data_IF_164446299042
#
_entry.id   IF_164446299042
#
_cell.length_a   1.000
_cell.length_b   1.000
_cell.length_c   1.000
_cell.angle_alpha   90.00
_cell.angle_beta   90.00
_cell.angle_gamma   90.00
#
_symmetry.space_group_name_H-M   'P 1'
#
loop_
_entity.id
_entity.type
_entity.pdbx_description
1 polymer ?
#
# COMPACT_ATOMS: atom_id res chain seq x y z
N UNK A 1 0.67 -15.00 -6.23
CA UNK A 1 1.97 -15.50 -6.54
C UNK A 1 1.71 -16.56 -7.79
N UNK A 2 1.12 -16.20 -8.50
CA UNK A 2 0.56 -16.89 -9.94
C UNK A 2 1.73 -17.54 -10.72
N UNK A 3 1.99 -17.54 -12.02
CA UNK A 3 2.87 -17.63 -12.42
C UNK A 3 4.16 -16.74 -12.33
N UNK A 4 4.55 -15.61 -11.86
CA UNK A 4 5.71 -14.74 -11.86
C UNK A 4 6.43 -15.10 -10.33
N UNK A 5 7.31 -15.48 -10.52
CA UNK A 5 8.78 -15.70 -9.91
C UNK A 5 9.22 -14.73 -8.40
N UNK A 6 8.95 -13.28 -8.74
CA UNK A 6 9.30 -12.49 -7.96
C UNK A 6 7.81 -11.52 -8.18
N UNK A 7 7.67 -10.91 -7.07
CA UNK A 7 6.38 -9.58 -7.76
C UNK A 7 6.37 -8.73 -6.13
N UNK A 8 6.36 -7.61 -6.79
CA UNK A 8 5.98 -6.58 -5.48
C UNK A 8 4.33 -6.53 -4.73
N UNK A 9 4.57 -6.56 -3.81
CA UNK A 9 3.01 -7.08 -2.65
C UNK A 9 2.94 -5.75 -1.67
N UNK A 10 2.57 -6.23 -0.50
CA UNK A 10 2.15 -5.26 0.68
C UNK A 10 2.18 -6.54 2.17
N UNK A 11 2.73 -5.58 2.80
CA UNK A 11 2.87 -6.35 4.36
C UNK A 11 1.56 -7.26 4.74
N UNK A 12 0.58 -6.36 4.33
CA UNK A 12 -1.07 -6.39 5.12
C UNK A 12 -1.18 -8.15 4.16
N UNK A 13 -1.20 -7.83 2.62
CA UNK A 13 -1.64 -8.57 2.25
C UNK A 13 -0.95 -10.40 1.75
N UNK A 14 0.49 -10.03 2.04
CA UNK A 14 1.48 -11.23 1.97
C UNK A 14 0.91 -11.86 3.33
N UNK A 15 0.77 -11.07 4.28
CA UNK A 15 0.74 -11.97 5.99
C UNK A 15 -1.06 -12.50 6.05
N UNK A 16 -1.62 -11.69 5.30
CA UNK A 16 -3.19 -12.33 5.47
C UNK A 16 -2.78 -13.95 4.62
N UNK A 17 -2.42 -14.13 3.72
CA UNK A 17 -2.06 -14.72 2.51
C UNK A 17 -1.08 -15.68 3.17
N UNK A 18 -0.31 -16.10 3.72
CA UNK A 18 0.83 -16.78 4.49
C UNK A 18 0.16 -17.30 6.05
N UNK A 19 -0.56 -16.64 6.54
CA UNK A 19 -1.08 -16.91 7.75
C UNK A 19 -2.02 -17.71 7.19
N UNK A 20 -3.68 -17.76 5.90
CA UNK A 20 -4.67 -17.91 5.98
C UNK A 20 -5.93 -17.04 6.48
N UNK A 21 -5.36 -15.88 6.70
CA UNK A 21 -6.63 -14.90 7.33
C UNK A 21 -7.30 -14.25 6.01
N UNK A 22 -8.38 -13.56 6.58
CA UNK A 22 -9.42 -12.29 5.97
C UNK A 22 -9.47 -13.46 4.45
N UNK A 23 -9.38 -12.88 2.82
CA UNK A 23 -9.30 -13.25 2.03
C UNK A 23 -8.86 -14.97 1.98
N UNK A 24 -7.97 -15.43 2.57
CA UNK A 24 -7.31 -16.85 2.50
C UNK A 24 -7.87 -17.50 3.83
N UNK A 25 -8.97 -17.11 4.47
CA UNK A 25 -9.42 -18.24 5.46
C UNK A 25 -9.41 -19.45 4.52
N UNK A 26 -8.97 -20.60 5.63
CA UNK A 26 -8.98 -21.65 4.96
C UNK A 26 -7.82 -22.01 3.95
N UNK A 27 -7.19 -21.42 3.20
CA UNK A 27 -6.48 -21.55 2.15
C UNK A 27 -5.04 -21.02 2.12
N UNK A 28 -4.63 -21.19 3.26
CA UNK A 28 -3.11 -20.37 3.59
C UNK A 28 -1.99 -20.66 2.14
N UNK A 29 -1.77 -19.65 1.82
CA UNK A 29 -0.56 -19.52 0.31
C UNK A 29 0.99 -19.37 1.45
N UNK A 30 1.95 -20.27 1.79
CA UNK A 30 2.96 -20.34 2.25
C UNK A 30 4.41 -20.67 1.19
N UNK A 31 3.90 -20.66 -0.20
CA UNK A 31 4.96 -20.97 -0.78
C UNK A 31 5.47 -19.85 -1.57
N UNK A 32 5.85 -18.91 -0.27
CA UNK A 32 6.80 -17.83 -0.94
C UNK A 32 7.31 -17.22 0.23
N UNK A 33 8.45 -16.08 -0.16
CA UNK A 33 8.90 -15.61 1.37
C UNK A 33 9.44 -14.45 0.60
N UNK A 34 9.53 -13.72 2.11
CA UNK A 34 9.88 -11.69 2.26
C UNK A 34 11.56 -11.74 1.06
N UNK A 35 11.49 -11.00 0.04
CA UNK A 35 12.94 -10.42 -0.48
C UNK A 35 12.99 -9.26 0.49
N UNK A 36 12.60 -8.23 0.35
CA UNK A 36 12.67 -6.83 0.70
C UNK A 36 11.30 -5.99 1.21
N UNK A 37 11.41 -5.36 2.48
CA UNK A 37 10.66 -3.92 2.29
C UNK A 37 11.05 -2.82 1.20
N UNK A 38 10.40 -1.90 0.51
CA UNK A 38 10.66 -1.12 0.05
C UNK A 38 10.54 0.26 0.46
N UNK A 39 9.33 0.60 0.66
CA UNK A 39 8.56 1.93 1.07
C UNK A 39 7.58 2.05 1.47
N UNK A 40 6.92 3.25 2.11
CA UNK A 40 5.34 3.53 2.62
C UNK A 40 4.56 3.54 1.04
N UNK A 41 3.47 2.88 1.05
CA UNK A 41 2.19 2.97 0.39
C UNK A 41 1.23 3.23 1.53
N UNK A 42 0.35 5.12 0.99
CA UNK A 42 0.04 5.71 1.62
C UNK A 42 -1.47 5.02 1.18
N UNK A 43 -2.25 5.22 2.23
CA UNK A 43 -3.94 5.16 1.72
C UNK A 43 -4.25 6.66 1.57
N UNK A 44 -4.39 6.91 0.35
CA UNK A 44 -5.04 8.49 0.08
C UNK A 44 -6.77 8.12 -0.36
N UNK A 45 -7.06 9.07 0.64
CA UNK A 45 -9.12 8.66 -0.04
C UNK A 45 -9.32 10.18 -0.53
N UNK A 46 -8.84 10.30 -2.06
CA UNK A 46 -9.31 11.45 -3.07
C UNK A 46 -10.58 11.51 -2.98
N UNK A 47 -10.82 12.73 -3.31
CA UNK A 47 -12.35 13.60 -3.48
C UNK A 47 -12.27 14.65 -4.38
N UNK A 48 -13.08 15.58 -5.23
CA UNK A 48 -13.11 16.63 -6.02
C UNK A 48 -14.63 17.36 -5.28
N UNK A 49 -14.96 17.31 -3.94
CA UNK A 49 -16.15 17.38 -3.51
C UNK A 49 -15.39 17.80 -1.77
N UNK A 50 -15.46 18.93 -1.88
CA UNK A 50 -14.56 20.08 -0.77
C UNK A 50 -15.95 19.63 0.42
N UNK A 51 -16.74 19.19 0.48
CA UNK A 51 -18.01 18.57 1.41
C UNK A 51 -17.18 17.75 2.12
N UNK A 52 -16.76 16.52 1.70
CA UNK A 52 -16.05 15.03 2.08
C UNK A 52 -14.96 15.34 2.43
N UNK A 53 -15.01 15.58 3.99
CA UNK A 53 -14.06 15.80 5.33
C UNK A 53 -13.19 14.66 5.85
N UNK A 54 -14.75 14.20 5.89
CA UNK A 54 -14.41 12.47 6.52
C UNK A 54 -14.66 11.02 5.99
N UNK A 55 -14.26 10.00 6.27
CA UNK A 55 -14.78 8.95 5.85
C UNK A 55 -16.65 8.48 5.94
N UNK A 56 -16.48 9.11 7.56
CA UNK A 56 -18.36 9.03 7.48
C UNK A 56 -19.00 9.70 6.81
N UNK A 57 -18.39 10.81 5.89
CA UNK A 57 -19.10 11.93 4.83
C UNK A 57 -19.30 10.45 3.33
N UNK A 58 -18.86 9.78 3.20
CA UNK A 58 -18.99 8.96 2.33
C UNK A 58 -20.24 8.14 2.07
N UNK A 59 -20.71 7.87 3.28
CA UNK A 59 -22.24 7.16 3.35
C UNK A 59 -23.38 7.58 2.50
N UNK A 60 -23.49 6.83 1.51
CA UNK A 60 -24.55 7.20 0.13
C UNK A 60 -23.92 7.69 -0.90
N UNK A 61 -22.45 7.77 -1.23
CA UNK A 61 -21.54 8.17 -1.97
C UNK A 61 -21.35 7.08 -3.19
N UNK A 62 -21.05 7.34 -4.17
CA UNK A 62 -20.00 6.90 -4.88
C UNK A 62 -19.08 7.08 -5.00
N UNK A 63 -18.15 5.55 -4.58
CA UNK A 63 -16.93 5.60 -4.15
C UNK A 63 -16.03 4.18 -4.79
N UNK A 64 -14.62 4.72 -5.37
CA UNK A 64 -13.66 3.74 -6.13
C UNK A 64 -13.45 2.83 -4.64
N UNK A 65 -13.30 1.88 -4.62
CA UNK A 65 -12.86 1.17 -3.79
C UNK A 65 -11.84 -0.08 -3.83
N UNK A 66 -11.21 0.62 -5.82
CA UNK A 66 -9.96 -0.39 -6.17
C UNK A 66 -10.39 -1.36 -6.59
N UNK A 67 -9.78 -1.86 -7.79
CA UNK A 67 -10.09 -3.57 -8.32
C UNK A 67 -10.59 -4.56 -7.07
N UNK A 68 -11.77 -5.19 -7.91
CA UNK A 68 -12.29 -6.50 -7.15
C UNK A 68 -10.96 -7.56 -6.81
N UNK A 69 -10.96 -7.53 -5.26
CA UNK A 69 -10.17 -8.70 -4.79
C UNK A 69 -8.33 -8.05 -4.46
N UNK A 70 -8.27 -6.63 -5.09
CA UNK A 70 -7.22 -5.87 -4.95
C UNK A 70 -6.50 -5.88 -3.13
N UNK A 71 -5.84 -5.38 -2.74
CA UNK A 71 -5.14 -4.75 -1.57
C UNK A 71 -5.88 -4.11 -1.03
N UNK A 72 -6.69 -2.84 -2.27
CA UNK A 72 -6.50 -1.71 -2.09
C UNK A 72 -8.43 -1.69 -1.58
N UNK A 73 -8.69 -2.53 -2.02
CA UNK A 73 -10.23 -3.04 -1.93
C UNK A 73 -10.20 -3.43 -0.43
N UNK A 74 -9.19 -4.08 -0.13
CA UNK A 74 -9.62 -4.29 1.72
C UNK A 74 -9.20 -3.65 2.67
N UNK A 75 -8.27 -2.46 2.07
CA UNK A 75 -7.74 -1.36 2.64
C UNK A 75 -9.05 -0.14 3.13
N UNK A 76 -10.02 -0.68 1.83
CA UNK A 76 -10.69 0.38 1.55
C UNK A 76 -11.68 -0.35 2.56
N UNK A 77 -12.55 -1.81 2.61
CA UNK A 77 -12.84 -1.98 3.45
C UNK A 77 -12.73 -1.87 5.43
N UNK A 78 -11.56 -1.87 5.70
CA UNK A 78 -10.67 -1.65 6.82
C UNK A 78 -11.16 -0.52 7.16
N UNK A 79 -10.91 0.81 6.35
CA UNK A 79 -10.93 1.98 6.78
C UNK A 79 -12.87 2.46 6.99
N UNK A 80 -13.59 1.86 5.87
CA UNK A 80 -14.86 1.93 6.22
C UNK A 80 -15.52 1.34 7.89
N UNK A 81 -15.00 0.00 7.97
CA UNK A 81 -15.72 -0.54 9.00
C UNK A 81 -14.56 -0.09 10.43
N UNK A 82 -13.29 0.94 10.15
CA UNK A 82 -12.90 1.70 11.16
C UNK A 82 -14.29 3.24 11.33
N UNK A 83 -14.49 3.43 10.46
CA UNK A 83 -15.86 4.14 10.92
C UNK A 83 -17.39 3.91 11.28
N UNK A 84 -17.68 2.49 11.06
CA UNK A 84 -18.70 1.88 11.73
C UNK A 84 -19.39 1.94 9.94
N UNK A 85 -18.92 1.94 8.73
CA UNK A 85 -19.47 1.68 7.52
C UNK A 85 -19.14 0.13 6.92
N UNK A 86 -20.27 -0.22 6.29
CA UNK A 86 -19.98 -1.27 5.75
C UNK A 86 -19.92 -0.95 3.55
N UNK A 87 -19.65 -2.15 2.97
CA UNK A 87 -19.67 -1.67 1.64
C UNK A 87 -21.06 -1.20 1.08
N UNK A 88 -22.16 -1.95 1.75
CA UNK A 88 -23.10 -1.39 1.72
C UNK A 88 -23.86 0.20 2.16
N UNK A 89 -23.11 0.44 2.85
CA UNK A 89 -23.48 2.26 3.07
C UNK A 89 -22.77 3.08 1.62
N UNK A 90 -22.10 2.47 1.16
CA UNK A 90 -21.92 3.35 -0.32
C UNK A 90 -22.15 2.52 -1.68
N UNK A 91 -22.22 3.63 -2.76
CA UNK A 91 -22.31 2.57 -3.93
C UNK A 91 -21.30 2.48 -4.69
N UNK A 92 -20.50 1.39 -4.34
CA UNK A 92 -18.86 1.02 -4.58
C UNK A 92 -18.77 0.81 -6.44
N UNK A 93 -17.55 1.27 -6.54
CA UNK A 93 -17.27 1.22 -7.92
C UNK A 93 -15.86 0.37 -7.78
N UNK A 94 -15.20 -0.90 -8.95
CA UNK A 94 -13.95 -1.40 -8.44
C UNK A 94 -13.57 -0.58 -10.11
N UNK A 95 -12.75 -0.05 -9.84
CA UNK A 95 -11.80 0.73 -10.71
C UNK A 95 -10.39 0.65 -10.30
N UNK A 96 -9.42 1.06 -11.48
CA UNK A 96 -7.90 1.06 -11.05
C UNK A 96 -7.42 2.65 -11.17
N UNK A 97 -6.56 3.21 -10.30
CA UNK A 97 -6.22 4.91 -10.11
C UNK A 97 -6.73 5.33 -11.37
N UNK A 98 -6.23 4.83 -12.48
CA UNK A 98 -6.54 5.85 -13.92
C UNK A 98 -7.67 6.04 -13.92
N UNK A 99 -8.30 5.24 -14.09
CA UNK A 99 -9.60 5.32 -14.36
C UNK A 99 -10.82 5.96 -12.81
N UNK A 100 -10.33 5.67 -12.06
CA UNK A 100 -10.73 6.55 -10.78
C UNK A 100 -10.49 7.58 -10.76
N UNK A 101 -9.43 8.39 -10.90
CA UNK A 101 -9.24 9.75 -11.43
C UNK A 101 -9.88 10.25 -12.18
N UNK A 102 -10.10 9.44 -13.94
CA UNK A 102 -10.88 10.25 -14.62
C UNK A 102 -12.41 10.18 -14.33
N UNK A 103 -13.08 9.49 -13.33
CA UNK A 103 -14.07 9.22 -12.72
C UNK A 103 -14.66 9.86 -11.74
N UNK A 104 -13.23 11.09 -11.35
CA UNK A 104 -13.48 11.89 -10.38
C UNK A 104 -13.91 12.90 -10.99
N UNK A 105 -12.56 12.87 -11.89
CA UNK A 105 -12.49 14.32 -13.22
C UNK A 105 -14.21 14.89 -13.51
N UNK A 106 -14.70 13.76 -13.96
CA UNK A 106 -16.31 13.58 -15.04
C UNK A 106 -17.22 14.05 -13.72
N UNK A 107 -16.96 13.48 -12.91
CA UNK A 107 -17.83 13.61 -11.75
C UNK A 107 -18.59 12.23 -11.78
N UNK A 108 -17.85 11.38 -12.35
CA UNK A 108 -18.67 10.25 -12.10
C UNK A 108 -18.80 9.33 -10.72
N UNK A 109 -18.24 9.84 -9.83
CA UNK A 109 -17.91 9.41 -8.71
C UNK A 109 -17.49 10.33 -7.80
N UNK A 110 -17.75 9.89 -6.26
CA UNK A 110 -17.89 11.43 -5.26
C UNK A 110 -16.15 11.34 -5.09
N UNK A 111 -15.66 9.79 -4.55
CA UNK A 111 -14.30 9.66 -4.03
C UNK A 111 -13.51 8.57 -4.39
N UNK A 112 -12.61 8.26 -4.43
CA UNK A 112 -11.69 7.18 -4.43
C UNK A 112 -10.95 6.89 -3.70
N UNK A 113 -10.22 5.59 -3.35
CA UNK A 113 -9.57 4.80 -2.50
C UNK A 113 -7.85 4.52 -3.38
N UNK A 114 -6.77 5.27 -2.95
CA UNK A 114 -5.37 4.47 -3.79
C UNK A 114 -4.62 4.22 -2.73
N UNK A 115 -3.99 3.35 -3.06
CA UNK A 115 -2.88 2.90 -1.78
C UNK A 115 -1.63 2.45 -2.84
N UNK A 116 -1.11 3.61 -2.74
CA UNK A 116 0.30 3.72 -3.20
C UNK A 116 1.29 4.61 -2.65
N UNK A 117 2.54 4.72 -3.37
CA UNK A 117 3.34 5.62 -2.75
C UNK A 117 3.06 6.92 -3.06
N UNK A 118 2.97 8.21 -2.62
CA UNK A 118 2.92 9.25 -2.78
C UNK A 118 3.96 10.56 -3.01
N UNK A 119 4.31 11.01 -4.03
CA UNK A 119 2.97 11.51 -5.15
C UNK A 119 2.31 10.63 -6.05
N UNK A 120 1.17 10.12 -6.25
CA UNK A 120 0.69 9.23 -7.00
C UNK A 120 0.66 9.91 -8.67
N UNK A 121 0.96 9.62 -9.52
CA UNK A 121 0.55 9.99 -10.62
C UNK A 121 -0.69 10.36 -11.64
N UNK A 122 -1.77 9.49 -10.88
CA UNK A 122 -3.17 9.78 -11.03
C UNK A 122 -3.77 10.92 -10.39
N UNK A 123 -3.25 11.12 -9.19
CA UNK A 123 -3.89 12.40 -8.49
C UNK A 123 -3.09 13.66 -8.57
N UNK A 124 -1.61 13.18 -9.00
CA UNK A 124 -1.24 14.22 -9.45
C UNK A 124 -1.50 15.02 -11.11
N UNK A 125 -2.15 14.14 -11.86
CA UNK A 125 -2.51 14.29 -13.02
C UNK A 125 -4.47 15.41 -12.62
N UNK A 126 -4.40 14.59 -11.51
CA UNK A 126 -5.94 15.27 -11.21
C UNK A 126 -6.12 16.27 -10.94
N UNK A 127 -5.27 16.53 -9.93
CA UNK A 127 -4.96 17.84 -9.25
C UNK A 127 -4.34 19.05 -10.16
N UNK A 128 -4.14 18.62 -11.60
CA UNK A 128 -3.37 19.91 -12.26
C UNK A 128 -4.78 20.41 -12.61
N UNK A 129 -5.83 19.61 -12.92
CA UNK A 129 -7.16 19.67 -13.87
C UNK A 129 -8.40 19.80 -12.89
N UNK A 130 -8.24 20.32 -11.82
CA UNK A 130 -9.69 20.06 -11.16
C UNK A 130 -8.96 19.80 -9.59
N UNK A 131 -9.89 20.77 -8.61
CA UNK A 131 -9.81 21.44 -7.53
C UNK A 131 -9.86 19.57 -6.51
N UNK A 132 -8.55 19.17 -6.20
CA UNK A 132 -8.55 17.71 -5.46
C UNK A 132 -7.87 18.08 -3.64
N UNK A 133 -9.37 17.21 -3.18
CA UNK A 133 -8.63 16.90 -1.63
C UNK A 133 -8.56 16.01 -1.40
N UNK A 134 -7.60 15.45 0.11
CA UNK A 134 -7.59 14.26 0.59
C UNK A 134 -8.76 14.39 1.87
N UNK A 135 -8.78 13.04 2.02
CA UNK A 135 -9.96 12.93 3.03
C UNK A 135 -9.04 12.18 4.42
N UNK A 136 -8.87 12.93 5.02
CA UNK A 136 -8.05 12.37 6.18
C UNK A 136 -8.33 11.43 7.08
N UNK A 137 -7.78 10.45 8.22
CA UNK A 137 -8.06 9.82 9.19
C UNK A 137 -7.56 10.40 10.74
N UNK A 138 -8.50 10.21 11.36
CA UNK A 138 -8.81 11.03 12.76
C UNK A 138 -7.83 10.19 13.80
N UNK A 139 -7.23 10.06 15.17
CA UNK A 139 -6.39 8.97 15.75
C UNK A 139 -7.22 8.19 16.18
N UNK A 140 -8.60 8.28 16.71
CA UNK A 140 -9.37 7.10 17.51
C UNK A 140 -9.43 6.35 16.11
N UNK A 141 -9.92 6.36 15.04
CA UNK A 141 -10.18 5.64 13.76
C UNK A 141 -8.64 5.11 13.33
N UNK A 142 -8.12 5.25 13.64
CA UNK A 142 -6.56 5.27 13.26
C UNK A 142 -6.00 3.84 14.04
N UNK A 143 -6.54 4.25 16.06
CA UNK A 143 -6.18 3.33 16.47
C UNK A 143 -7.37 2.23 16.31
N UNK A 144 -8.75 2.26 16.45
CA UNK A 144 -9.31 1.11 15.88
C UNK A 144 -8.98 0.53 14.48
N UNK A 145 -8.19 0.88 13.78
CA UNK A 145 -7.26 0.28 12.30
C UNK A 145 -6.46 -0.69 13.12
N UNK A 146 -5.60 0.35 13.40
CA UNK A 146 -4.14 -0.89 14.27
C UNK A 146 -4.78 -1.89 14.76
N UNK A 147 -5.79 -1.73 15.76
CA UNK A 147 -6.09 -2.92 16.56
C UNK A 147 -6.68 -3.97 15.84
N UNK A 148 -7.15 -4.03 14.50
CA UNK A 148 -7.81 -4.74 13.77
C UNK A 148 -6.91 -5.22 13.08
N UNK A 149 -5.48 -4.66 12.46
CA UNK A 149 -4.34 -5.03 11.97
C UNK A 149 -3.30 -4.37 11.77
N UNK A 150 -2.22 -5.36 12.61
CA UNK A 150 -1.23 -4.54 13.09
C UNK A 150 -0.50 -4.02 12.03
N UNK A 151 -0.74 -4.19 10.47
CA UNK A 151 0.19 -3.79 9.34
C UNK A 151 -0.10 -2.03 8.89
N UNK A 152 -0.70 -1.43 9.66
CA UNK A 152 -1.41 -0.28 9.26
C UNK A 152 -0.31 0.39 10.23
N UNK A 153 0.50 1.60 9.37
CA UNK A 153 1.25 2.73 10.40
C UNK A 153 0.27 4.07 10.06
N UNK A 154 0.80 4.66 11.51
CA UNK A 154 0.35 6.06 10.85
C UNK A 154 0.96 6.61 10.04
N UNK A 155 0.73 7.73 9.42
CA UNK A 155 1.64 8.69 8.13
C UNK A 155 0.48 9.65 7.80
N UNK A 156 2.08 10.93 7.16
CA UNK A 156 1.38 11.94 7.25
C UNK A 156 1.65 11.98 6.01
N UNK A 157 1.59 12.52 5.35
CA UNK A 157 1.27 13.15 3.53
C UNK A 157 1.69 14.64 3.59
N UNK A 158 2.91 15.06 3.33
CA UNK A 158 3.54 16.33 3.45
C UNK A 158 2.58 17.26 2.90
N UNK A 159 1.97 18.41 3.21
CA UNK A 159 2.00 19.79 2.27
C UNK A 159 2.32 19.68 1.13
N UNK A 160 2.00 20.20 0.11
CA UNK A 160 2.62 19.95 -1.48
C UNK A 160 3.13 19.20 -2.23
N UNK A 161 2.99 17.70 -1.38
CA UNK A 161 2.81 16.88 -2.46
C UNK A 161 2.04 16.58 -3.47
N UNK A 162 0.56 17.29 -3.68
CA UNK A 162 0.07 17.29 -4.50
C UNK A 162 -0.29 18.78 -4.84
N UNK A 163 -0.61 19.17 -5.69
CA UNK A 163 -1.13 20.89 -6.04
C UNK A 163 -2.13 21.10 -5.27
N UNK A 164 -2.32 22.15 -4.65
CA UNK A 164 -3.17 23.02 -3.72
C UNK A 164 -3.62 21.45 -2.63
N UNK A 165 -3.32 20.83 -1.90
CA UNK A 165 -3.26 19.34 -1.28
C UNK A 165 -2.74 19.98 0.29
N UNK A 166 -3.56 20.30 1.54
CA UNK A 166 -2.82 20.37 2.31
C UNK A 166 -2.37 19.13 3.30
N UNK A 167 -1.48 19.52 3.97
CA UNK A 167 -0.85 18.03 4.92
C UNK A 167 -1.90 17.53 5.31
N UNK A 168 -2.04 16.28 4.96
CA UNK A 168 -3.41 14.93 5.39
C UNK A 168 -2.67 13.90 6.27
N UNK A 169 -2.96 14.09 7.53
CA UNK A 169 -2.88 12.45 8.01
C UNK A 169 -3.99 11.07 7.96
N UNK A 170 -2.94 10.03 7.91
CA UNK A 170 -3.38 8.98 7.26
C UNK A 170 -2.82 7.75 7.54
N UNK A 171 -2.99 6.34 7.30
CA UNK A 171 -2.13 5.11 7.58
C UNK A 171 -1.17 4.66 6.16
N UNK A 172 -0.14 4.11 6.07
CA UNK A 172 0.15 3.75 5.39
C UNK A 172 0.36 1.71 5.51
N UNK A 173 0.55 0.94 4.66
CA UNK A 173 1.19 0.19 4.42
C UNK A 173 2.77 -0.31 3.67
N UNK A 174 3.71 -1.15 4.46
CA UNK A 174 4.67 -1.61 3.89
C UNK A 174 4.42 -1.97 2.17
N UNK A 175 5.24 -1.34 1.27
CA UNK A 175 5.26 -2.34 0.07
C UNK A 175 6.75 -2.92 0.27
N UNK A 176 6.37 -4.68 -0.31
CA UNK A 176 7.35 -5.49 -0.01
C UNK A 176 7.37 -6.20 -1.38
N UNK A 177 8.98 -7.00 -1.18
CA UNK A 177 8.95 -7.75 -2.47
C UNK A 177 8.77 -8.80 -1.89
N UNK A 178 8.37 -9.76 -3.06
CA UNK A 178 7.97 -11.48 -2.32
C UNK A 178 8.69 -12.70 -3.43
N UNK A 179 9.32 -13.60 -3.23
CA UNK A 179 9.65 -14.45 -4.13
C UNK A 179 9.21 -15.57 -3.75
N UNK A 180 8.70 -16.53 -4.94
CA UNK A 180 8.73 -17.83 -4.74
C UNK A 180 9.53 -18.76 -4.13
N UNK A 181 9.51 -19.55 -3.19
CA UNK A 181 10.62 -20.79 -2.21
C UNK A 181 11.22 -21.17 -3.54
N UNK A 182 10.82 -21.47 -4.88
CA UNK A 182 11.10 -22.46 -5.65
C UNK A 182 12.40 -21.43 -6.19
N UNK A 183 12.41 -19.76 -6.20
CA UNK A 183 13.90 -18.83 -6.94
C UNK A 183 14.86 -19.52 -6.44
N UNK A 184 16.05 -19.73 -7.56
CA UNK A 184 17.59 -20.19 -6.53
C UNK A 184 17.66 -19.09 -5.81
N UNK A 185 18.66 -19.16 -4.63
CA UNK A 185 19.22 -18.26 -3.72
C UNK A 185 19.98 -17.57 -4.70
N UNK A 186 20.83 -17.50 -5.55
CA UNK A 186 21.49 -16.33 -6.17
C UNK A 186 20.46 -15.60 -6.99
N UNK A 187 19.43 -16.13 -7.87
CA UNK A 187 18.57 -14.91 -7.81
C UNK A 187 18.29 -13.94 -7.11
N UNK A 188 17.46 -14.11 -5.82
CA UNK A 188 17.03 -13.49 -4.99
C UNK A 188 18.16 -12.17 -4.36
N UNK A 189 19.26 -13.82 -3.84
CA UNK A 189 20.90 -12.60 -3.68
C UNK A 189 20.78 -11.53 -4.79
N UNK A 190 20.96 -11.57 -5.91
CA UNK A 190 21.11 -10.76 -7.12
C UNK A 190 19.95 -9.94 -7.13
N UNK A 191 18.79 -10.04 -6.77
CA UNK A 191 17.95 -9.00 -6.82
C UNK A 191 17.63 -7.88 -5.44
N UNK A 192 18.05 -8.23 -4.41
CA UNK A 192 18.70 -7.67 -3.28
C UNK A 192 19.80 -6.63 -3.37
N UNK A 193 20.92 -7.40 -4.60
CA UNK A 193 22.33 -6.18 -4.80
C UNK A 193 21.82 -5.47 -6.05
N UNK A 194 21.35 -6.10 -6.75
CA UNK A 194 20.70 -5.02 -7.82
C UNK A 194 19.92 -3.57 -7.30
N UNK A 195 19.20 -3.84 -6.30
CA UNK A 195 18.30 -2.58 -5.81
C UNK A 195 18.90 -2.34 -4.85
N UNK A 196 19.62 -2.69 -4.02
CA UNK A 196 20.33 -2.06 -2.89
C UNK A 196 21.89 -1.47 -3.12
N UNK A 197 22.47 -1.84 -4.19
CA UNK A 197 23.56 -1.56 -4.14
C UNK A 197 23.49 -0.18 -5.40
N UNK A 198 22.16 0.22 -5.92
CA UNK A 198 22.04 0.67 -6.89
C UNK A 198 20.80 2.20 -6.17
N UNK A 199 20.42 1.97 -4.97
CA UNK A 199 19.75 3.04 -4.37
C UNK A 199 20.18 4.59 -5.01
N UNK A 200 21.01 5.29 -5.18
CA UNK A 200 21.84 6.30 -5.68
C UNK A 200 20.76 6.66 -7.46
N UNK A 201 20.92 5.30 -8.28
CA UNK A 201 20.00 5.65 -9.61
C UNK A 201 18.34 5.85 -9.10
N UNK A 202 18.32 4.68 -8.51
CA UNK A 202 17.24 4.40 -8.17
C UNK A 202 16.01 5.81 -7.72
N UNK A 203 16.86 6.60 -6.95
CA UNK A 203 16.58 7.84 -6.25
C UNK A 203 16.38 9.16 -6.92
N UNK A 204 17.34 9.09 -8.35
CA UNK A 204 17.34 10.13 -9.55
C UNK A 204 16.12 9.56 -10.01
N UNK A 205 15.98 8.26 -10.64
CA UNK A 205 15.03 8.10 -11.26
C UNK A 205 13.47 7.97 -10.78
N UNK A 206 13.56 7.66 -8.91
CA UNK A 206 12.03 8.04 -8.62
C UNK A 206 11.98 8.64 -7.05
N UNK A 207 10.81 9.56 -6.83
CA UNK A 207 11.15 10.08 -5.42
C UNK A 207 11.26 8.81 -4.74
N UNK A 208 10.08 7.63 -4.70
CA UNK A 208 10.48 6.75 -3.71
C UNK A 208 11.44 5.91 -4.13
N UNK A 209 12.58 6.18 -4.89
CA UNK A 209 13.61 5.74 -4.82
C UNK A 209 14.50 6.11 -3.65
N UNK A 210 14.65 6.93 -3.08
CA UNK A 210 15.14 7.92 -1.83
C UNK A 210 14.54 7.45 -0.45
N UNK A 211 13.51 6.88 -0.26
CA UNK A 211 12.93 5.76 0.85
C UNK A 211 13.64 4.29 0.79
N UNK A 212 14.28 3.76 0.07
CA UNK A 212 15.26 2.90 -0.06
C UNK A 212 16.28 2.78 1.28
N UNK A 213 16.27 1.73 2.39
CA UNK A 213 17.36 2.27 3.61
C UNK A 213 16.89 0.57 3.82
N UNK A 214 17.91 0.15 4.33
CA UNK A 214 18.85 -1.48 4.38
C UNK A 214 18.28 -1.89 5.92
N UNK A 215 18.19 -1.12 6.71
CA UNK A 215 17.39 -1.33 7.81
C UNK A 215 15.89 -1.47 7.83
N UNK A 216 15.18 -0.35 7.16
CA UNK A 216 14.13 -0.67 6.53
C UNK A 216 13.20 -1.58 5.97
N UNK A 217 14.76 -2.14 4.96
CA UNK A 217 14.48 -3.26 3.93
C UNK A 217 14.26 -4.81 4.56
N UNK A 218 15.03 -4.61 5.92
CA UNK A 218 15.15 -5.73 6.52
C UNK A 218 14.35 -5.59 8.10
N UNK A 219 13.38 -4.89 8.07
CA UNK A 219 12.54 -4.84 9.21
C UNK A 219 10.95 -5.39 9.19
N UNK A 220 10.54 -6.09 7.91
CA UNK A 220 9.34 -6.40 8.10
C UNK A 220 9.59 -8.43 8.57
N UNK A 221 8.52 -8.86 9.42
CA UNK A 221 9.06 -10.02 10.27
C UNK A 221 7.59 -10.86 9.65
N UNK A 222 6.78 -10.28 9.61
CA UNK A 222 5.36 -11.28 9.31
C UNK A 222 5.43 -12.40 8.62
N UNK A 223 6.17 -12.61 7.23
CA UNK A 223 6.41 -13.41 6.98
C UNK A 223 8.15 -13.99 6.67
N UNK A 224 8.80 -15.00 6.94
CA UNK A 224 10.14 -15.42 6.45
C UNK A 224 10.64 -14.63 5.31
N UNK A 225 12.15 -14.63 5.56
CA UNK A 225 12.78 -14.00 3.98
C UNK A 225 13.41 -15.38 3.77
N UNK A 226 13.69 -15.10 1.81
CA UNK A 226 14.10 -16.19 1.30
C UNK A 226 15.43 -16.33 1.67
N UNK A 227 16.07 -17.69 1.75
CA UNK A 227 17.40 -17.52 1.95
C UNK A 227 18.79 -16.41 1.26
N UNK A 228 18.67 -16.38 -0.06
CA UNK A 228 19.18 -15.74 -0.95
C UNK A 228 19.24 -13.84 -0.42
N UNK A 229 17.69 -13.68 0.18
CA UNK A 229 17.82 -12.64 0.69
C UNK A 229 18.62 -12.33 1.86
N UNK A 230 18.42 -13.14 2.85
CA UNK A 230 18.99 -13.45 4.60
C UNK A 230 20.38 -13.36 4.31
N UNK A 231 20.57 -14.19 2.74
CA UNK A 231 22.78 -14.35 2.88
C UNK A 231 22.88 -12.46 2.42
N UNK A 232 22.47 -11.50 1.34
CA UNK A 232 22.69 -10.26 1.29
C UNK A 232 22.64 -9.37 2.39
N UNK A 233 21.40 -9.52 3.48
CA UNK A 233 21.10 -9.09 4.59
C UNK A 233 22.33 -9.00 5.45
N UNK A 234 22.84 -10.08 5.98
CA UNK A 234 23.55 -10.96 6.48
C UNK A 234 25.53 -10.53 6.48
N UNK A 235 25.51 -10.50 5.19
CA UNK A 235 27.16 -9.43 4.71
C UNK A 235 26.36 -7.78 4.41
N UNK A 236 25.43 -7.43 5.35
CA UNK A 236 25.23 -6.05 5.52
C UNK A 236 25.12 -5.80 6.87
N UNK A 237 24.93 -7.01 7.71
CA UNK A 237 25.04 -6.50 9.17
C UNK A 237 23.66 -6.70 9.62
N UNK A 238 22.63 -7.11 9.15
CA UNK A 238 21.44 -7.21 9.38
C UNK A 238 20.72 -8.59 9.27
N UNK A 239 20.45 -9.12 10.53
CA UNK A 239 19.77 -10.85 10.59
C UNK A 239 17.91 -10.58 10.63
N UNK A 240 17.66 -11.24 9.33
CA UNK A 240 16.07 -11.33 9.31
C UNK A 240 15.77 -13.23 9.51
N UNK A 241 14.75 -12.91 9.81
CA UNK A 241 13.82 -14.46 10.11
C UNK A 241 13.87 -15.29 8.39
N UNK A 242 14.10 -16.37 8.36
CA UNK A 242 14.18 -17.48 7.55
C UNK A 242 13.59 -18.63 7.82
N UNK A 243 12.75 -19.33 6.80
CA UNK A 243 11.94 -20.46 7.03
C UNK A 243 13.29 -21.74 7.83
#
# INVERSE_FOLDING_TARGET
VGSEMCIRDRSDVMSYAYNGERLFEGYPVSGFSTVAALYMEQVQIVTCDPDIKSVADLKGKTVSIGASGSGVYYNALDILAAYDLTEEDINAQYQDFGNSADALQDGKIDAAFVVAGAPTVAITTLATAKDTYLVGLDDEHIAKLQESSPYYEEYVIPEGTYEGVPETKTVAVVATVIARDDVSEDDVYNICYTIFENMDNLAQSHDKGKELDLEFAASVTAVPYHAGAAKYFAEKGFDVPTK
#
